data_IF_422725625608
#
_entry.id   IF_422725625608
#
_cell.length_a   1.000
_cell.length_b   1.000
_cell.length_c   1.000
_cell.angle_alpha   90.00
_cell.angle_beta   90.00
_cell.angle_gamma   90.00
#
_symmetry.space_group_name_H-M   'P 1'
#
loop_
_entity.id
_entity.type
_entity.pdbx_description
1 polymer ?
#
# COMPACT_ATOMS: atom_id res chain seq x y z
N UNK A 1 -25.19 -38.29 14.62
CA UNK A 1 -25.01 -36.48 15.41
C UNK A 1 -25.87 -35.88 14.15
N UNK A 2 -26.93 -35.65 14.92
CA UNK A 2 -27.70 -34.47 13.53
C UNK A 2 -27.48 -33.32 14.01
N UNK A 3 -26.93 -32.55 12.99
CA UNK A 3 -26.44 -31.23 12.73
C UNK A 3 -27.68 -30.12 12.13
N UNK A 4 -27.58 -29.48 13.18
CA UNK A 4 -29.30 -28.46 13.31
C UNK A 4 -28.53 -27.25 12.07
N UNK A 5 -29.71 -27.46 11.41
CA UNK A 5 -29.55 -26.59 9.55
C UNK A 5 -28.81 -24.87 10.47
N UNK A 6 -29.57 -24.72 11.68
CA UNK A 6 -29.70 -23.35 12.40
C UNK A 6 -28.22 -23.01 12.85
N UNK A 7 -27.45 -24.21 13.49
CA UNK A 7 -26.56 -24.05 14.11
C UNK A 7 -25.42 -24.42 13.07
N UNK A 8 -25.18 -24.73 11.84
CA UNK A 8 -24.45 -24.81 10.85
C UNK A 8 -24.49 -23.38 10.26
N UNK A 9 -25.80 -22.66 9.99
CA UNK A 9 -25.88 -21.11 9.07
C UNK A 9 -25.02 -20.20 10.57
N UNK A 10 -24.83 -20.55 11.62
CA UNK A 10 -24.64 -19.89 12.53
C UNK A 10 -23.01 -19.74 12.71
N UNK A 11 -22.47 -20.81 12.34
CA UNK A 11 -21.07 -20.93 12.74
C UNK A 11 -20.44 -20.47 10.77
N UNK A 12 -21.37 -20.46 9.79
CA UNK A 12 -20.87 -20.35 8.67
C UNK A 12 -20.81 -18.40 8.62
N UNK A 13 -21.98 -17.98 9.30
CA UNK A 13 -21.89 -16.77 9.45
C UNK A 13 -20.35 -16.00 10.42
N UNK A 14 -20.59 -17.16 11.57
CA UNK A 14 -19.16 -16.41 12.01
C UNK A 14 -17.91 -16.34 11.21
N UNK A 15 -17.61 -17.71 10.82
CA UNK A 15 -16.15 -18.13 9.59
C UNK A 15 -16.18 -16.47 8.99
N UNK A 16 -16.90 -15.84 8.42
CA UNK A 16 -17.14 -14.98 7.20
C UNK A 16 -16.09 -14.05 7.63
N UNK A 17 -17.09 -13.11 9.13
CA UNK A 17 -16.67 -12.12 9.93
C UNK A 17 -15.28 -11.93 10.16
N UNK A 18 -14.40 -13.36 10.34
CA UNK A 18 -13.32 -13.64 10.83
C UNK A 18 -12.50 -13.43 9.86
N UNK A 19 -12.70 -14.09 8.56
CA UNK A 19 -12.14 -14.02 7.31
C UNK A 19 -11.57 -12.57 6.77
N UNK A 20 -12.85 -11.89 7.34
CA UNK A 20 -12.87 -10.23 6.95
C UNK A 20 -12.01 -9.08 7.43
N UNK A 21 -10.98 -9.67 8.67
CA UNK A 21 -9.70 -9.47 9.10
C UNK A 21 -8.60 -10.14 8.71
N UNK A 22 -8.69 -11.19 8.05
CA UNK A 22 -7.81 -12.11 7.59
C UNK A 22 -6.80 -11.42 6.38
N UNK A 23 -6.96 -9.73 6.25
CA UNK A 23 -5.79 -9.40 4.95
C UNK A 23 -4.66 -9.91 4.68
N UNK A 24 -4.47 -10.70 3.84
CA UNK A 24 -2.85 -11.11 3.43
C UNK A 24 -2.04 -10.06 3.51
N UNK A 25 -0.82 -10.23 4.37
CA UNK A 25 0.19 -9.21 4.66
C UNK A 25 0.44 -8.21 3.39
N UNK A 26 0.32 -7.31 3.47
CA UNK A 26 0.25 -5.82 2.74
C UNK A 26 1.26 -5.97 1.95
N UNK A 27 1.43 -6.14 0.81
CA UNK A 27 2.51 -6.49 0.39
C UNK A 27 3.67 -5.20 0.11
N UNK A 28 2.89 -3.91 0.60
CA UNK A 28 3.51 -2.67 0.81
C UNK A 28 4.38 -3.09 1.88
N UNK A 29 4.27 -3.91 3.33
CA UNK A 29 4.68 -3.82 4.19
C UNK A 29 6.48 -4.19 4.09
N UNK A 30 6.29 -5.30 2.81
CA UNK A 30 7.33 -6.45 2.54
C UNK A 30 8.30 -5.93 1.56
N UNK A 31 7.84 -4.42 0.93
CA UNK A 31 8.73 -3.93 -0.20
C UNK A 31 8.77 -2.53 0.32
N UNK A 32 8.33 -1.92 1.58
CA UNK A 32 8.69 -0.56 1.64
C UNK A 32 9.99 -0.18 2.72
N UNK A 33 10.65 -0.99 3.28
CA UNK A 33 11.76 -0.55 4.11
C UNK A 33 12.96 -1.74 3.28
N UNK A 34 13.98 -1.14 2.44
CA UNK A 34 15.46 -2.10 1.85
C UNK A 34 16.13 -0.72 2.14
N UNK A 35 16.68 -0.49 3.64
CA UNK A 35 17.31 0.68 4.20
C UNK A 35 18.39 0.66 4.21
N UNK A 36 19.04 -0.49 3.10
CA UNK A 36 20.00 -0.63 2.48
C UNK A 36 20.91 0.23 0.65
N UNK A 37 19.44 0.52 0.69
CA UNK A 37 19.02 0.73 -0.64
C UNK A 37 18.36 2.35 -1.13
N UNK A 38 19.41 3.40 -1.78
CA UNK A 38 19.31 4.37 -2.08
C UNK A 38 17.80 5.04 -2.14
N UNK A 39 16.60 5.55 -1.51
CA UNK A 39 15.46 5.71 -2.32
C UNK A 39 15.23 5.76 -3.87
N UNK A 40 16.08 6.69 -4.54
CA UNK A 40 16.16 6.56 -5.92
C UNK A 40 16.14 5.01 -7.08
N UNK A 41 16.67 4.23 -5.99
CA UNK A 41 17.11 2.93 -6.80
C UNK A 41 15.93 1.62 -6.28
N UNK A 42 15.11 1.89 -5.37
CA UNK A 42 14.13 0.82 -4.88
C UNK A 42 13.06 0.87 -5.68
N UNK A 43 12.56 1.41 -6.63
CA UNK A 43 11.08 1.15 -7.97
C UNK A 43 11.58 0.41 -8.65
N UNK A 44 11.23 -1.01 -8.84
CA UNK A 44 11.24 -1.37 -10.47
C UNK A 44 10.28 -2.40 -10.12
N UNK A 45 8.77 -1.93 -9.46
CA UNK A 45 7.73 -2.60 -9.56
C UNK A 45 6.72 -2.59 -10.13
N UNK A 46 6.72 -1.62 -11.17
CA UNK A 46 5.51 -0.88 -12.27
C UNK A 46 4.40 0.14 -11.30
N UNK A 47 4.90 0.22 -10.40
CA UNK A 47 4.49 1.67 -9.43
C UNK A 47 4.78 2.62 -9.19
N UNK A 48 6.03 3.11 -10.53
CA UNK A 48 6.55 4.24 -10.49
C UNK A 48 5.77 5.25 -10.60
N UNK A 49 5.68 6.73 -10.21
CA UNK A 49 4.83 7.60 -11.64
C UNK A 49 5.49 8.16 -12.44
N UNK A 50 4.83 8.45 -13.25
CA UNK A 50 5.30 9.10 -14.78
C UNK A 50 6.13 10.65 -14.40
N UNK A 51 7.07 10.01 -15.13
CA UNK A 51 8.08 10.85 -15.44
C UNK A 51 9.51 10.64 -14.50
N UNK A 52 9.21 9.46 -13.59
CA UNK A 52 10.48 8.84 -12.31
C UNK A 52 11.17 7.81 -13.10
N UNK A 53 12.39 8.27 -13.40
CA UNK A 53 13.43 6.76 -13.98
C UNK A 53 13.89 5.78 -12.77
N UNK A 54 14.05 4.67 -12.67
CA UNK A 54 14.80 3.71 -11.80
C UNK A 54 16.24 4.41 -11.70
N UNK A 55 16.79 4.67 -10.63
CA UNK A 55 18.20 4.95 -10.85
C UNK A 55 18.65 6.11 -11.04
N UNK A 56 17.77 6.87 -11.27
CA UNK A 56 17.92 8.49 -11.29
C UNK A 56 17.31 9.28 -10.53
N UNK A 57 18.77 9.57 -10.05
CA UNK A 57 18.52 10.41 -8.64
C UNK A 57 17.84 12.26 -8.75
N UNK A 58 17.89 12.40 -10.05
CA UNK A 58 17.73 14.03 -10.45
C UNK A 58 16.24 13.79 -10.82
N UNK A 59 15.91 12.91 -11.39
CA UNK A 59 14.50 12.58 -12.15
C UNK A 59 13.38 12.52 -10.66
N UNK A 60 14.19 11.89 -9.87
CA UNK A 60 13.75 11.12 -8.22
C UNK A 60 13.30 12.29 -7.61
N UNK A 61 14.34 13.58 -7.78
CA UNK A 61 14.60 14.75 -6.98
C UNK A 61 13.11 15.63 -7.42
N UNK A 62 13.34 15.55 -8.58
CA UNK A 62 12.22 16.30 -9.55
C UNK A 62 11.06 16.02 -8.83
N UNK A 63 10.52 14.75 -8.71
CA UNK A 63 9.54 14.19 -8.60
C UNK A 63 8.50 14.22 -7.28
N UNK A 64 10.00 14.09 -6.19
CA UNK A 64 9.60 14.37 -5.02
C UNK A 64 9.16 16.00 -4.44
N UNK A 65 10.34 16.85 -5.37
CA UNK A 65 10.02 18.36 -5.31
C UNK A 65 8.31 18.37 -5.51
N UNK A 66 8.31 18.06 -7.17
CA UNK A 66 6.91 18.40 -7.41
C UNK A 66 5.31 18.10 -6.91
N UNK A 67 5.84 16.71 -6.30
CA UNK A 67 5.25 16.28 -4.92
C UNK A 67 4.76 17.37 -3.80
N UNK A 68 5.62 17.72 -3.13
CA UNK A 68 5.96 18.02 -1.95
C UNK A 68 5.05 19.80 -2.39
N UNK A 69 5.40 20.49 -3.17
CA UNK A 69 4.76 21.92 -3.34
C UNK A 69 3.20 21.82 -3.47
N UNK A 70 2.47 20.40 -3.54
CA UNK A 70 0.94 20.32 -3.65
C UNK A 70 0.30 19.89 -1.95
N UNK A 71 1.35 19.31 -1.10
CA UNK A 71 0.58 18.84 0.09
C UNK A 71 1.06 19.90 1.18
N UNK A 72 1.73 21.13 0.77
CA UNK A 72 1.03 21.92 2.27
C UNK A 72 0.05 22.52 2.03
N UNK A 73 -0.94 22.72 3.30
CA UNK A 73 -2.05 23.67 3.47
C UNK A 73 -2.03 25.07 2.90
N UNK A 74 -0.98 25.54 3.34
CA UNK A 74 -0.75 27.01 3.24
C UNK A 74 -1.00 27.32 1.67
N UNK A 75 -0.32 26.19 0.53
CA UNK A 75 -0.63 25.94 -0.68
C UNK A 75 -2.45 26.07 -1.33
N UNK A 76 -3.52 25.99 -0.40
CA UNK A 76 -4.40 25.92 -0.50
C UNK A 76 -5.54 27.15 0.10
N UNK A 77 -4.61 27.69 1.01
CA UNK A 77 -5.63 28.92 1.49
C UNK A 77 -5.24 30.26 0.65
N UNK A 78 -6.12 29.94 -0.77
CA UNK A 78 -6.01 31.49 -1.55
C UNK A 78 -7.25 32.32 -1.32
#
# INVERSE_FOLDING_TARGET
MKLNFKTLGLCLAAGTLLAACSEPPEIAAKAAKRPDVAPYMGADNGFMTKGWTPGNQASWAEAINKRNQKQSEYSRAK
#
